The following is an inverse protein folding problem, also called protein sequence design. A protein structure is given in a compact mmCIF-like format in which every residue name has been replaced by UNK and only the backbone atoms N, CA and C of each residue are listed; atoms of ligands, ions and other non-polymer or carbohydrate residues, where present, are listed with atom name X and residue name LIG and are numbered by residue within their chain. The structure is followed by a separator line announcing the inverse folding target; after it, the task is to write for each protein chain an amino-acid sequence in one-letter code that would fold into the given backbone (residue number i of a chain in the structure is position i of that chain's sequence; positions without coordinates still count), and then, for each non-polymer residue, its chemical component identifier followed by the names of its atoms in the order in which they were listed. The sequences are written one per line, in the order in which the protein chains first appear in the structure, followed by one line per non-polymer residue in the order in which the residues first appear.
data_IF_606969728727
#
_entry.id   IF_606969728727
#
_cell.length_a   1.000
_cell.length_b   1.000
_cell.length_c   1.000
_cell.angle_alpha   90.00
_cell.angle_beta   90.00
_cell.angle_gamma   90.00
#
_symmetry.space_group_name_H-M   'P 1'
#
loop_
_entity.id
_entity.type
_entity.pdbx_description
1 polymer ?
#
# COMPACT_ATOMS: atom_id res chain seq x y z
N UNK A 1 13.53 32.82 16.07
CA UNK A 1 13.32 31.80 14.65
C UNK A 1 14.45 30.89 15.49
N UNK A 2 14.56 30.62 16.71
CA UNK A 2 15.35 29.49 17.13
C UNK A 2 14.95 28.49 18.04
N UNK A 3 13.56 28.76 18.71
CA UNK A 3 13.03 27.43 19.50
C UNK A 3 12.54 26.62 18.90
N UNK A 4 11.83 26.71 17.84
CA UNK A 4 10.99 26.21 17.01
C UNK A 4 11.72 24.73 16.19
N UNK A 5 12.73 25.29 15.90
CA UNK A 5 13.67 24.25 15.39
C UNK A 5 14.63 23.33 16.34
N UNK A 6 15.19 23.72 17.71
CA UNK A 6 14.78 23.14 18.55
C UNK A 6 14.14 22.10 19.27
N UNK A 7 12.78 22.07 19.16
CA UNK A 7 11.89 21.27 19.86
C UNK A 7 11.80 19.83 18.75
N UNK A 8 12.17 20.58 17.56
CA UNK A 8 11.83 19.16 16.36
C UNK A 8 12.85 18.21 16.26
N UNK A 9 14.11 18.22 16.79
CA UNK A 9 15.06 17.75 17.03
C UNK A 9 15.57 16.98 18.15
N UNK A 10 14.79 17.47 19.05
CA UNK A 10 14.66 16.52 20.78
C UNK A 10 13.67 15.52 20.39
N UNK A 11 12.70 15.84 19.64
CA UNK A 11 11.55 14.66 19.41
C UNK A 11 11.74 13.72 18.22
N UNK A 12 12.61 14.17 17.48
CA UNK A 12 13.53 13.42 16.43
C UNK A 12 14.60 12.40 17.36
N UNK A 13 15.35 12.62 18.27
CA UNK A 13 16.16 12.46 18.81
C UNK A 13 15.71 11.15 19.90
N UNK A 14 14.32 11.47 20.33
CA UNK A 14 13.40 10.42 20.94
C UNK A 14 13.33 8.91 20.14
N UNK A 15 13.50 8.84 19.17
CA UNK A 15 13.23 7.95 18.11
C UNK A 15 14.07 6.95 17.49
N UNK A 16 15.39 7.28 17.85
CA UNK A 16 16.37 6.53 17.72
C UNK A 16 16.53 5.61 18.39
N UNK A 17 16.55 4.66 17.57
CA UNK A 17 15.99 3.10 18.37
C UNK A 17 17.33 1.90 17.40
N UNK A 18 17.78 0.82 18.69
CA UNK A 18 18.50 0.20 18.17
C UNK A 18 17.89 -0.98 17.67
N UNK A 19 18.28 -1.79 16.36
CA UNK A 19 18.28 -3.47 15.85
C UNK A 19 18.97 -3.97 16.36
N UNK A 20 19.33 -4.96 17.77
CA UNK A 20 20.28 -6.36 17.89
C UNK A 20 20.23 -6.82 16.84
N UNK A 21 19.39 -7.39 15.97
CA UNK A 21 18.98 -8.57 14.82
C UNK A 21 19.56 -7.85 13.69
N UNK A 22 20.41 -6.79 13.22
CA UNK A 22 20.42 -6.10 12.34
C UNK A 22 21.95 -5.43 12.80
N UNK A 23 22.06 -5.49 13.94
CA UNK A 23 23.78 -4.79 14.50
C UNK A 23 23.46 -3.34 14.13
N UNK A 24 22.45 -2.44 14.12
CA UNK A 24 22.39 -1.35 13.18
C UNK A 24 21.21 -0.46 14.25
N UNK A 25 21.40 0.87 14.06
CA UNK A 25 20.57 2.23 14.40
C UNK A 25 19.19 1.52 12.94
N UNK A 26 17.97 1.76 14.13
CA UNK A 26 16.79 2.35 13.32
C UNK A 26 16.80 3.83 13.03
N UNK A 27 16.49 4.20 11.96
CA UNK A 27 15.87 5.19 11.80
C UNK A 27 14.65 5.78 11.74
N UNK A 28 13.25 6.65 11.73
CA UNK A 28 12.51 7.21 12.18
C UNK A 28 11.63 6.00 11.48
N UNK A 29 10.67 5.49 12.49
CA UNK A 29 9.71 4.57 11.52
C UNK A 29 10.16 3.41 10.89
N UNK A 30 11.60 3.36 11.11
CA UNK A 30 11.99 1.55 10.85
C UNK A 30 11.75 0.36 11.72
N UNK A 31 11.10 -0.77 11.09
CA UNK A 31 10.68 -2.21 11.56
C UNK A 31 11.48 -2.93 11.34
N UNK A 32 11.77 -3.64 12.21
CA UNK A 32 12.93 -5.22 11.76
C UNK A 32 11.61 -6.28 11.78
N UNK A 33 11.70 -6.32 10.39
CA UNK A 33 10.88 -7.76 9.60
C UNK A 33 11.37 -9.07 9.79
N UNK A 34 10.93 -10.11 10.82
CA UNK A 34 11.40 -11.38 11.12
C UNK A 34 11.33 -11.85 9.61
N UNK A 35 10.35 -12.01 8.75
CA UNK A 35 10.39 -12.61 7.61
C UNK A 35 10.94 -12.61 6.49
N UNK A 36 11.93 -11.03 6.21
CA UNK A 36 12.06 -10.63 5.41
C UNK A 36 13.82 -10.30 5.69
N UNK A 37 13.93 -11.26 7.33
CA UNK A 37 15.23 -10.95 8.47
C UNK A 37 15.98 -9.88 8.21
N UNK A 38 15.00 -8.20 8.07
CA UNK A 38 16.23 -7.12 7.91
C UNK A 38 14.77 -5.88 8.26
N UNK A 39 15.70 -4.50 8.57
CA UNK A 39 14.88 -3.97 8.66
C UNK A 39 14.82 -2.69 7.43
N UNK A 40 12.98 -2.67 8.23
CA UNK A 40 12.40 -2.21 6.61
C UNK A 40 12.08 -0.45 7.13
N UNK A 41 12.42 0.27 6.30
CA UNK A 41 12.51 1.95 6.62
C UNK A 41 11.11 2.37 6.15
N UNK A 42 10.09 2.70 6.96
CA UNK A 42 8.82 3.32 7.18
C UNK A 42 7.77 2.15 6.62
N UNK A 43 8.22 0.96 7.24
CA UNK A 43 7.64 -0.32 7.49
C UNK A 43 6.48 0.10 7.81
N UNK A 44 5.76 -0.82 6.23
CA UNK A 44 3.72 -0.81 6.51
C UNK A 44 3.49 -2.07 6.81
N UNK A 45 3.71 -3.34 6.36
CA UNK A 45 3.52 -4.62 6.94
C UNK A 45 4.51 -5.52 5.51
N UNK A 46 4.78 -6.86 6.44
CA UNK A 46 5.25 -8.12 5.21
C UNK A 46 4.06 -8.55 4.90
N UNK A 47 3.64 -8.75 3.51
CA UNK A 47 2.65 -8.56 2.75
C UNK A 47 3.16 -10.68 2.17
N UNK A 48 2.38 -11.57 2.47
CA UNK A 48 2.97 -12.77 1.88
C UNK A 48 2.16 -12.94 0.12
N UNK A 49 1.51 -12.27 0.11
CA UNK A 49 0.62 -12.30 -1.44
C UNK A 49 1.69 -11.61 -2.21
N UNK A 50 3.04 -10.73 -1.81
CA UNK A 50 3.80 -10.33 -3.19
C UNK A 50 5.29 -10.91 -2.14
N UNK A 51 5.31 -11.82 -1.26
CA UNK A 51 6.54 -12.27 -0.19
C UNK A 51 6.89 -11.38 -0.48
N UNK A 52 7.28 -10.41 -0.12
CA UNK A 52 7.91 -9.21 0.26
C UNK A 52 7.02 -8.20 1.19
N UNK A 53 8.30 -7.74 2.03
CA UNK A 53 8.14 -6.36 2.51
C UNK A 53 7.34 -5.02 1.74
N UNK A 54 6.26 -4.38 2.49
CA UNK A 54 5.32 -3.30 2.05
C UNK A 54 6.44 -1.80 2.85
N UNK A 55 7.36 -1.24 2.40
CA UNK A 55 7.84 -0.19 3.27
C UNK A 55 7.89 1.11 1.81
N UNK A 56 8.93 2.11 2.31
CA UNK A 56 8.84 3.42 1.78
C UNK A 56 9.22 2.89 0.25
N UNK A 57 10.48 2.06 0.00
CA UNK A 57 10.85 2.00 -1.58
C UNK A 57 9.47 1.09 -2.65
N UNK A 58 8.77 0.60 -1.86
CA UNK A 58 7.78 0.27 -2.84
C UNK A 58 6.01 0.15 -2.32
N UNK A 59 5.93 0.96 -1.25
CA UNK A 59 4.78 1.35 -0.48
C UNK A 59 4.17 1.77 -1.76
N UNK A 60 4.27 2.75 -2.66
CA UNK A 60 3.71 3.08 -4.28
C UNK A 60 3.40 1.70 -5.03
N UNK A 61 3.90 1.10 -5.76
CA UNK A 61 3.61 -0.05 -6.16
C UNK A 61 2.54 -1.26 -5.69
N UNK A 62 2.57 -1.48 -4.02
CA UNK A 62 1.65 -2.00 -3.48
C UNK A 62 0.19 -1.46 -3.72
N UNK A 63 0.16 -0.31 -3.17
CA UNK A 63 -0.85 0.84 -3.87
C UNK A 63 -1.23 0.88 -4.90
N UNK A 64 -0.94 1.21 -6.20
CA UNK A 64 -0.95 0.40 -7.69
C UNK A 64 -1.59 -0.71 -7.64
N UNK A 65 -0.86 -2.07 -7.55
CA UNK A 65 -0.94 -3.42 -7.57
C UNK A 65 -2.51 -3.37 -6.90
N UNK A 66 -3.02 -3.15 -5.83
CA UNK A 66 -3.88 -2.98 -5.37
C UNK A 66 -5.24 -2.36 -6.27
N UNK A 67 -4.96 -1.28 -6.49
CA UNK A 67 -5.69 -0.43 -7.48
C UNK A 67 -5.99 -1.22 -8.72
N UNK A 68 -5.28 -1.33 -9.70
CA UNK A 68 -4.92 -2.09 -10.67
C UNK A 68 -5.79 -3.68 -10.78
N UNK A 69 -5.81 -4.27 -9.53
CA UNK A 69 -6.06 -5.28 -9.13
C UNK A 69 -7.82 -5.43 -9.13
N UNK A 70 -8.09 -4.30 -8.44
CA UNK A 70 -9.34 -3.97 -8.30
C UNK A 70 -10.51 -3.75 -9.68
N UNK A 71 -9.58 -2.94 -10.45
CA UNK A 71 -10.44 -2.85 -11.42
C UNK A 71 -10.44 -3.49 -12.28
N UNK A 72 -9.24 -4.70 -12.85
CA UNK A 72 -9.18 -6.07 -13.28
C UNK A 72 -10.24 -7.00 -12.89
N UNK A 73 -10.40 -6.97 -11.78
CA UNK A 73 -11.90 -8.27 -11.16
C UNK A 73 -12.91 -7.18 -11.16
N UNK A 74 -13.28 -6.57 -10.74
CA UNK A 74 -14.41 -5.25 -11.21
C UNK A 74 -15.00 -6.01 -13.09
N UNK A 75 -13.63 -5.67 -13.54
CA UNK A 75 -14.08 -5.55 -15.23
C UNK A 75 -14.10 -6.91 -15.12
N UNK A 76 -13.35 -8.32 -15.15
CA UNK A 76 -14.04 -9.69 -15.24
C UNK A 76 -16.05 -9.83 -14.52
N UNK A 77 -15.83 -9.18 -13.12
CA UNK A 77 -17.16 -9.77 -12.73
C UNK A 77 -17.99 -9.02 -13.74
N UNK A 78 -18.61 -7.87 -14.08
CA UNK A 78 -19.10 -7.39 -15.44
C UNK A 78 -19.39 -7.81 -16.50
N UNK A 79 -17.78 -8.24 -16.64
CA UNK A 79 -18.62 -9.33 -17.98
C UNK A 79 -18.73 -10.18 -17.91
N UNK A 80 -18.50 -11.03 -16.75
CA UNK A 80 -19.48 -12.37 -16.21
C UNK A 80 -20.17 -12.28 -16.12
N UNK A 81 -20.70 -12.09 -15.13
CA UNK A 81 -22.64 -11.34 -14.86
C UNK A 81 -23.26 -10.90 -16.17
N UNK A 82 -22.97 -10.04 -16.98
CA UNK A 82 -23.32 -9.81 -17.99
C UNK A 82 -23.95 -10.79 -18.91
N UNK A 83 -22.91 -11.76 -19.08
CA UNK A 83 -23.23 -13.14 -20.17
C UNK A 83 -23.97 -13.88 -18.86
N UNK A 84 -23.60 -13.84 -18.13
CA UNK A 84 -24.78 -14.92 -17.58
C UNK A 84 -26.08 -14.70 -16.83
N UNK A 85 -25.86 -13.21 -16.60
CA UNK A 85 -27.66 -13.18 -16.12
C UNK A 85 -28.59 -12.00 -17.00
N UNK A 86 -27.86 -11.36 -18.24
CA UNK A 86 -28.24 -10.37 -18.97
C UNK A 86 -28.18 -10.60 -20.52
N UNK A 87 -27.06 -11.05 -20.85
CA UNK A 87 -27.03 -11.25 -22.32
C UNK A 87 -27.87 -12.16 -22.53
N UNK A 88 -29.47 -12.93 -23.00
CA UNK A 88 -30.18 -14.00 -23.40
C UNK A 88 -29.70 -15.00 -24.03
N UNK A 89 -28.57 -14.76 -24.50
CA UNK A 89 -28.80 -15.81 -26.10
C UNK A 89 -27.22 -15.66 -26.33
N UNK A 90 -26.92 -16.88 -27.50
CA UNK A 90 -25.70 -17.16 -27.74
C UNK A 90 -24.83 -18.16 -27.50
N UNK A 91 -24.15 -17.22 -26.66
CA UNK A 91 -22.84 -17.95 -25.66
C UNK A 91 -23.17 -18.77 -24.81
N UNK A 92 -24.54 -18.56 -23.73
CA UNK A 92 -24.76 -19.43 -22.65
C UNK A 92 -25.04 -20.76 -23.44
N UNK A 93 -25.62 -20.71 -24.56
CA UNK A 93 -26.70 -22.06 -25.02
C UNK A 93 -25.07 -23.00 -25.65
N UNK A 94 -24.20 -22.61 -26.36
CA UNK A 94 -23.28 -23.24 -26.54
C UNK A 94 -22.24 -23.74 -24.93
N UNK A 95 -22.36 -23.14 -24.41
CA UNK A 95 -21.52 -23.42 -22.93
C UNK A 95 -22.80 -25.26 -22.01
N UNK A 96 -21.82 -25.95 -22.47
CA UNK A 96 -21.72 -27.52 -21.23
C UNK A 96 -22.45 -26.55 -20.06
N UNK A 97 -23.49 -27.64 -18.92
CA UNK A 97 -23.84 -27.10 -17.93
C UNK A 97 -22.22 -27.20 -17.30
N UNK A 98 -21.56 -27.58 -17.37
CA UNK A 98 -20.14 -27.53 -16.22
C UNK A 98 -19.42 -26.57 -16.42
N UNK A 99 -19.29 -25.62 -18.09
CA UNK A 99 -18.45 -24.34 -17.95
C UNK A 99 -19.68 -23.64 -17.55
N UNK A 100 -20.76 -23.51 -17.37
CA UNK A 100 -21.68 -22.33 -17.18
C UNK A 100 -21.47 -22.79 -15.50
N UNK A 101 -21.35 -23.39 -14.63
CA UNK A 101 -21.00 -23.96 -13.32
C UNK A 101 -19.62 -23.04 -12.85
N UNK A 102 -18.76 -23.39 -13.72
CA UNK A 102 -17.45 -23.02 -13.33
C UNK A 102 -17.57 -21.47 -13.92
N UNK A 103 -18.24 -20.88 -14.75
CA UNK A 103 -18.46 -19.55 -15.11
C UNK A 103 -19.33 -18.95 -13.90
N UNK A 104 -19.96 -19.45 -13.08
CA UNK A 104 -20.66 -18.69 -12.15
C UNK A 104 -19.93 -18.57 -10.48
N UNK A 105 -18.98 -19.83 -10.60
CA UNK A 105 -17.83 -20.13 -9.73
C UNK A 105 -16.75 -18.54 -9.43
N UNK A 106 -16.39 -18.64 -10.97
CA UNK A 106 -15.66 -17.50 -11.27
C UNK A 106 -15.93 -16.45 -10.63
N UNK A 107 -17.13 -15.89 -11.09
CA UNK A 107 -18.11 -14.57 -10.59
C UNK A 107 -17.88 -15.02 -9.73
N UNK A 108 -18.35 -15.85 -8.80
CA UNK A 108 -18.82 -15.39 -7.28
C UNK A 108 -17.49 -15.04 -7.03
N UNK A 109 -16.44 -15.45 -7.16
CA UNK A 109 -15.01 -15.16 -6.40
C UNK A 109 -14.30 -14.22 -6.82
N UNK A 110 -14.82 -13.35 -7.78
CA UNK A 110 -14.04 -12.11 -8.20
C UNK A 110 -15.26 -11.40 -8.32
N UNK A 111 -16.51 -11.24 -7.59
CA UNK A 111 -17.11 -9.89 -7.34
C UNK A 111 -17.00 -10.57 -5.80
N UNK A 112 -16.23 -11.79 -4.96
CA UNK A 112 -16.34 -11.85 -3.17
C UNK A 112 -14.78 -10.74 -3.42
N UNK A 113 -13.73 -10.91 -4.41
CA UNK A 113 -12.16 -10.68 -4.43
C UNK A 113 -12.54 -8.76 -4.53
N UNK A 114 -13.42 -8.36 -5.20
CA UNK A 114 -14.07 -7.09 -5.33
C UNK A 114 -13.98 -6.39 -4.39
N UNK A 115 -14.75 -7.35 -2.95
CA UNK A 115 -15.01 -6.58 -1.67
C UNK A 115 -13.67 -6.73 -1.08
N UNK A 116 -13.42 -7.42 -1.20
CA UNK A 116 -11.80 -7.80 -0.11
C UNK A 116 -10.76 -6.44 -1.24
N UNK A 117 -10.59 -6.61 -2.03
CA UNK A 117 -9.36 -6.03 -2.34
C UNK A 117 -9.84 -4.10 -2.48
N UNK A 118 -11.11 -3.69 -2.41
CA UNK A 118 -12.04 -2.41 -2.41
C UNK A 118 -12.21 -2.17 -0.86
N UNK A 119 -12.40 -2.94 0.07
CA UNK A 119 -11.72 -2.83 1.59
C UNK A 119 -10.45 -2.63 1.49
N UNK A 120 -9.49 -3.29 1.62
CA UNK A 120 -8.03 -3.24 1.02
C UNK A 120 -7.66 -1.75 1.07
N UNK A 121 -8.31 -1.67 -0.31
CA UNK A 121 -7.55 -0.14 -0.65
C UNK A 121 -8.09 0.96 0.01
N UNK A 122 -8.97 1.12 0.00
CA UNK A 122 -9.98 2.18 1.02
C UNK A 122 -8.96 2.41 2.41
N UNK A 123 -8.87 1.23 3.00
CA UNK A 123 -7.63 1.28 4.25
C UNK A 123 -6.29 2.01 3.93
N UNK A 124 -5.65 1.11 2.79
CA UNK A 124 -4.52 1.67 2.29
C UNK A 124 -4.49 3.70 1.98
N UNK A 125 -6.27 3.89 1.25
CA UNK A 125 -5.95 5.49 1.00
C UNK A 125 -6.23 6.12 2.42
N UNK A 126 -6.95 5.83 3.45
CA UNK A 126 -7.11 6.00 4.56
C UNK A 126 -5.84 6.61 5.14
N UNK A 127 -5.19 5.10 5.72
CA UNK A 127 -4.29 5.29 6.02
C UNK A 127 -3.00 6.51 5.11
N UNK A 128 -2.86 6.11 3.70
CA UNK A 128 -2.25 6.80 3.25
C UNK A 128 -2.50 9.04 3.78
N UNK A 129 -3.90 8.87 3.60
CA UNK A 129 -4.14 10.17 3.63
C UNK A 129 -4.26 11.20 5.56
N UNK A 130 -3.96 9.67 5.99
CA UNK A 130 -3.03 10.32 7.56
C UNK A 130 -1.56 10.47 7.34
N UNK A 131 -1.24 9.93 6.79
CA UNK A 131 0.56 9.18 6.65
C UNK A 131 0.93 8.51 7.84
N UNK A 132 -0.02 7.89 7.91
CA UNK A 132 0.68 6.55 8.90
C UNK A 132 0.73 5.42 8.16
N UNK A 133 1.31 4.66 9.22
CA UNK A 133 2.09 3.15 7.80
C UNK A 133 0.66 2.19 9.28
N UNK A 134 0.63 0.84 8.48
CA UNK A 134 -0.57 -0.11 9.33
C UNK A 134 0.46 -0.06 10.59
N UNK A 135 1.55 -0.22 10.96
CA UNK A 135 2.47 -0.90 12.35
C UNK A 135 1.85 0.67 13.15
N UNK A 136 2.12 1.55 12.52
CA UNK A 136 1.36 2.99 13.62
C UNK A 136 0.64 2.92 14.05
N UNK A 137 -0.38 2.49 12.86
CA UNK A 137 -1.78 2.21 13.00
C UNK A 137 -1.96 1.25 14.41
N UNK A 138 -1.14 0.67 14.74
CA UNK A 138 -1.65 -0.56 16.05
C UNK A 138 -1.04 0.65 17.26
N UNK A 139 -0.31 1.42 16.96
CA UNK A 139 0.70 2.27 17.97
C UNK A 139 -0.34 3.36 18.85
N UNK A 140 -0.63 3.48 20.13
CA UNK A 140 -1.41 3.82 20.85
C UNK A 140 -0.78 5.69 20.89
N UNK A 141 -0.09 6.16 21.25
CA UNK A 141 0.93 6.82 21.21
C UNK A 141 0.71 7.75 19.99
N UNK A 142 0.39 7.33 18.65
CA UNK A 142 0.36 7.92 17.59
C UNK A 142 -1.01 8.15 17.03
N UNK A 143 -1.89 6.67 17.70
CA UNK A 143 -3.50 6.98 17.65
C UNK A 143 -3.77 8.87 18.01
N UNK A 144 -3.12 8.42 19.23
CA UNK A 144 -3.56 9.90 20.61
C UNK A 144 -2.96 11.15 19.92
N UNK A 145 -1.92 11.22 18.97
CA UNK A 145 -1.36 12.40 18.85
C UNK A 145 -0.75 12.15 17.53
N UNK A 146 -1.05 12.03 16.03
CA UNK A 146 -0.12 11.77 14.79
C UNK A 146 0.95 12.51 14.79
N UNK A 147 2.15 12.56 14.59
CA UNK A 147 3.19 13.59 14.48
C UNK A 147 3.59 13.69 12.88
N UNK A 148 2.85 12.44 11.96
CA UNK A 148 3.27 12.65 10.92
C UNK A 148 2.34 13.09 9.80
N UNK A 149 1.17 13.68 10.36
CA UNK A 149 0.05 14.04 9.51
C UNK A 149 0.52 15.40 8.74
N UNK A 150 0.31 15.54 7.76
CA UNK A 150 0.94 17.06 7.02
C UNK A 150 -0.79 17.88 7.25
N UNK A 151 -0.62 19.17 6.72
CA UNK A 151 -1.96 19.50 6.96
C UNK A 151 -2.69 19.59 5.69
N UNK A 152 -1.79 19.24 4.44
CA UNK A 152 -2.91 19.28 3.08
C UNK A 152 -2.95 17.52 3.14
N UNK A 153 -3.88 17.16 2.74
CA UNK A 153 -3.93 15.61 2.75
C UNK A 153 -3.14 15.13 1.67
N UNK A 154 -2.76 16.26 0.25
CA UNK A 154 -1.88 15.89 -1.23
C UNK A 154 -0.68 16.03 -0.50
N UNK A 155 -0.11 16.65 0.57
CA UNK A 155 0.82 16.11 0.75
C UNK A 155 1.60 15.07 1.79
N UNK A 156 0.38 14.22 2.08
CA UNK A 156 0.60 12.53 2.87
C UNK A 156 0.72 11.79 1.77
N UNK A 157 -0.30 11.82 0.60
CA UNK A 157 0.24 11.09 -0.63
C UNK A 157 1.25 11.37 -1.49
N UNK A 158 1.43 12.97 -1.56
CA UNK A 158 3.03 13.18 -1.78
C UNK A 158 4.28 12.18 -1.03
N UNK A 159 4.16 11.94 -0.37
CA UNK A 159 5.32 11.17 0.79
C UNK A 159 4.83 9.58 0.11
N UNK A 160 4.07 9.06 -0.16
CA UNK A 160 3.72 7.69 -0.91
C UNK A 160 4.51 7.54 -2.53
N UNK A 161 3.66 8.43 -2.99
CA UNK A 161 3.55 8.39 -4.68
C UNK A 161 4.45 9.64 -4.96
N UNK A 162 5.21 10.00 -4.84
CA UNK A 162 5.84 11.08 -5.03
C UNK A 162 5.17 12.28 -5.38
N UNK A 163 6.23 13.85 -5.27
CA UNK A 163 5.81 14.83 -6.00
C UNK A 163 5.10 15.13 -7.30
N UNK A 164 5.41 14.38 -8.15
CA UNK A 164 4.60 14.35 -9.44
C UNK A 164 2.98 13.19 -9.71
N UNK A 165 2.12 14.58 -9.73
CA UNK A 165 1.38 13.76 -9.59
C UNK A 165 0.76 12.92 -10.88
N UNK A 166 1.16 13.23 -12.12
CA UNK A 166 0.99 12.48 -13.58
C UNK A 166 1.77 11.02 -13.42
N UNK A 167 2.89 10.80 -12.52
CA UNK A 167 3.21 9.35 -12.30
C UNK A 167 2.44 8.74 -11.02
N UNK A 168 1.56 9.02 -10.61
CA UNK A 168 0.73 8.69 -9.38
C UNK A 168 0.45 6.97 -9.63
N UNK A 169 -0.49 6.87 -10.75
CA UNK A 169 -0.75 5.60 -11.64
C UNK A 169 0.21 4.82 -12.47
N UNK A 170 0.75 5.55 -12.88
CA UNK A 170 2.39 4.91 -13.68
C UNK A 170 3.41 3.97 -12.55
N UNK A 171 3.69 2.67 -12.69
CA UNK A 171 4.79 1.84 -12.10
C UNK A 171 6.50 2.49 -12.50
N UNK A 172 6.62 3.42 -12.64
CA UNK A 172 8.03 3.27 -13.16
C UNK A 172 8.89 4.27 -12.02
N UNK A 173 10.32 3.19 -12.30
CA UNK A 173 11.13 3.35 -11.31
C UNK A 173 12.40 4.19 -11.17
N UNK A 174 11.96 5.47 -12.14
CA UNK A 174 12.77 6.48 -12.35
C UNK A 174 12.40 7.82 -11.79
N UNK A 175 11.26 8.24 -11.34
CA UNK A 175 10.48 8.91 -10.92
C UNK A 175 11.23 9.13 -9.56
N UNK A 176 11.15 7.94 -8.60
CA UNK A 176 11.61 7.98 -7.19
C UNK A 176 12.80 8.41 -7.08
N UNK A 177 14.15 8.69 -7.75
CA UNK A 177 15.02 8.88 -7.27
C UNK A 177 15.13 10.95 -7.37
N UNK A 178 14.11 11.05 -8.21
CA UNK A 178 14.02 12.53 -7.81
C UNK A 178 12.85 13.00 -6.41
N UNK A 179 11.90 12.65 -6.15
CA UNK A 179 11.38 12.34 -5.11
C UNK A 179 11.84 12.38 -3.63
N UNK A 180 12.67 11.20 -3.62
CA UNK A 180 13.40 10.38 -2.10
C UNK A 180 14.70 10.58 -2.29
N UNK A 181 15.33 11.68 -2.30
CA UNK A 181 16.62 11.65 -2.78
C UNK A 181 17.68 11.27 -1.70
N UNK A 182 17.28 10.58 -0.67
CA UNK A 182 18.39 9.86 0.42
C UNK A 182 18.30 8.04 0.59
N UNK A 183 17.25 7.49 -0.34
CA UNK A 183 16.88 6.38 -0.11
C UNK A 183 18.54 5.28 -0.53
N UNK A 184 19.31 5.85 -1.15
CA UNK A 184 20.81 5.57 -1.31
C UNK A 184 21.57 5.47 -0.42
N UNK A 185 21.40 6.42 0.91
CA UNK A 185 22.79 6.39 1.59
C UNK A 185 21.93 5.20 2.34
N UNK A 186 21.23 4.30 2.43
CA UNK A 186 20.87 3.03 3.27
C UNK A 186 20.47 1.67 2.14
N UNK A 187 21.36 1.75 1.33
CA UNK A 187 21.40 0.20 0.80
C UNK A 187 22.75 0.16 1.65
N UNK A 188 22.56 -0.65 2.96
CA UNK A 188 23.32 -1.77 3.47
C UNK A 188 22.77 -3.02 3.40
#
# INVERSE_FOLDING_TARGET
MSMMMKFDIIQALQLVSYCFKCDNIKLPRTHHCKECNKCILRMDHHCPWVNNCVGLKNHRYFCQFNFYALLCMIQCTLFISYDLFVNDKLVLQELTKNQQFILTICDVTCFSLVLVMGFLLGFHIYHTAQNITTVEYHINEIKANNPFRKPRIIDNFKEVFGPEIKYWFLPLRNVEKSAFPRTDLFEV
#
